data_IF_108420189314
#
_entry.id   IF_108420189314
#
_cell.length_a   1.000
_cell.length_b   1.000
_cell.length_c   1.000
_cell.angle_alpha   90.00
_cell.angle_beta   90.00
_cell.angle_gamma   90.00
#
_symmetry.space_group_name_H-M   'P 1'
#
loop_
_entity.id
_entity.type
_entity.pdbx_description
1 polymer ?
#
# COMPACT_ATOMS: atom_id res chain seq x y z
N UNK A 1 12.53 10.72 -3.21
CA UNK A 1 11.12 10.58 -2.31
C UNK A 1 10.41 11.00 -3.51
N UNK A 2 9.49 10.56 -4.40
CA UNK A 2 8.60 11.31 -5.28
C UNK A 2 7.52 12.10 -4.17
N UNK A 3 7.09 13.10 -4.11
CA UNK A 3 6.39 14.45 -3.71
C UNK A 3 5.19 14.12 -4.49
N UNK A 4 5.07 13.09 -5.23
CA UNK A 4 3.51 12.89 -5.74
C UNK A 4 2.97 11.44 -5.59
N UNK A 5 1.34 11.36 -5.04
CA UNK A 5 0.92 10.64 -4.85
C UNK A 5 -1.05 10.26 -5.81
N UNK A 6 -1.15 8.70 -5.71
CA UNK A 6 -2.36 9.19 -6.26
C UNK A 6 -3.77 9.73 -5.43
N UNK A 7 -4.15 10.55 -6.16
CA UNK A 7 -5.53 11.65 -5.11
C UNK A 7 -6.46 10.60 -4.65
N UNK A 8 -6.43 10.49 -3.62
CA UNK A 8 -7.58 10.12 -2.22
C UNK A 8 -6.62 8.55 -1.75
N UNK A 9 -5.41 8.63 -2.21
CA UNK A 9 -4.51 7.24 -1.40
C UNK A 9 -4.25 7.48 -0.30
N UNK A 10 -3.57 6.66 0.66
CA UNK A 10 -2.93 6.85 1.81
C UNK A 10 -1.43 6.23 1.87
N UNK A 11 -0.90 7.41 2.14
CA UNK A 11 0.76 7.03 2.06
C UNK A 11 1.15 6.24 3.59
N UNK A 12 1.77 4.86 3.31
CA UNK A 12 2.13 4.53 4.56
C UNK A 12 3.07 3.38 4.50
N UNK A 13 4.30 4.00 5.00
CA UNK A 13 5.73 3.54 4.92
C UNK A 13 6.03 2.56 5.64
N UNK A 14 6.14 1.25 4.77
CA UNK A 14 6.77 0.06 5.60
C UNK A 14 7.39 -0.32 6.36
N UNK A 15 8.35 0.74 6.63
CA UNK A 15 9.05 0.37 8.11
C UNK A 15 8.70 0.69 8.99
N UNK A 16 7.18 1.14 9.23
CA UNK A 16 6.38 1.73 10.17
C UNK A 16 5.02 1.44 10.51
N UNK A 17 4.79 0.78 8.95
CA UNK A 17 2.82 0.03 8.94
C UNK A 17 3.30 -1.06 9.96
N UNK A 18 3.66 -1.81 10.16
CA UNK A 18 3.79 -3.60 11.44
C UNK A 18 4.83 -3.56 12.55
N UNK A 19 4.13 -3.98 13.52
CA UNK A 19 4.82 -4.08 14.99
C UNK A 19 5.76 -5.29 14.54
N UNK A 20 6.86 -4.86 15.76
CA UNK A 20 7.84 -6.38 15.70
C UNK A 20 7.20 -7.79 15.56
N UNK A 21 5.58 -7.70 16.34
CA UNK A 21 5.02 -8.82 15.97
C UNK A 21 4.46 -9.40 15.11
N UNK A 22 4.07 -8.59 13.64
CA UNK A 22 4.06 -8.66 12.54
C UNK A 22 2.79 -7.89 12.28
N UNK A 23 1.57 -7.82 13.45
CA UNK A 23 0.43 -6.96 13.40
C UNK A 23 0.71 -5.62 13.05
N UNK A 24 -0.13 -5.27 11.81
CA UNK A 24 -0.39 -4.01 11.30
C UNK A 24 -0.81 -2.73 12.34
N UNK A 25 0.14 -1.94 12.88
CA UNK A 25 0.09 -0.73 13.47
C UNK A 25 -0.52 0.52 12.83
N UNK A 26 -1.81 0.53 12.64
CA UNK A 26 -2.56 1.46 11.86
C UNK A 26 -4.22 1.27 12.30
N UNK A 27 -4.38 1.74 13.49
CA UNK A 27 -6.19 2.87 13.54
C UNK A 27 -6.39 3.07 12.26
N UNK A 28 -5.35 3.67 10.93
CA UNK A 28 -5.31 3.62 9.36
C UNK A 28 -6.03 3.12 8.75
N UNK A 29 -5.47 1.72 8.85
CA UNK A 29 -6.40 0.61 7.86
C UNK A 29 -7.56 0.20 8.64
N UNK A 30 -7.75 -0.23 10.14
CA UNK A 30 -9.01 -0.87 10.67
C UNK A 30 -9.96 -0.41 10.00
N UNK A 31 -10.44 0.85 9.51
CA UNK A 31 -11.37 1.39 8.94
C UNK A 31 -12.40 0.76 7.75
N UNK A 32 -11.12 -0.10 7.18
CA UNK A 32 -11.45 -0.52 5.71
C UNK A 32 -11.54 -2.20 5.87
N UNK A 33 -11.70 -2.69 6.87
CA UNK A 33 -12.01 -4.29 6.86
C UNK A 33 -13.22 -4.42 5.73
N UNK A 34 -13.13 -5.30 5.19
CA UNK A 34 -14.39 -5.61 3.84
C UNK A 34 -14.49 -5.12 2.69
N UNK A 35 -13.17 -3.56 2.82
CA UNK A 35 -13.34 -3.52 1.30
C UNK A 35 -11.98 -3.32 0.79
N UNK A 36 -12.14 -3.51 -0.78
CA UNK A 36 -10.90 -3.88 -1.57
C UNK A 36 -10.07 -2.84 -1.28
N UNK A 37 -8.53 -3.00 -0.82
CA UNK A 37 -7.42 -3.16 -0.58
C UNK A 37 -7.00 -3.21 -1.82
N UNK A 38 -6.13 -1.74 -2.66
CA UNK A 38 -5.36 -1.46 -3.20
C UNK A 38 -3.65 -1.39 -2.87
N UNK A 39 -2.85 -2.22 -2.85
CA UNK A 39 -1.23 -2.28 -2.00
C UNK A 39 -0.17 -1.41 -3.50
N UNK A 40 -0.10 -0.13 -3.59
CA UNK A 40 0.86 0.17 -4.84
C UNK A 40 1.97 1.00 -3.83
N UNK A 41 3.48 -0.01 -4.42
CA UNK A 41 4.38 0.65 -4.10
C UNK A 41 5.35 0.04 -5.45
N UNK A 42 6.54 0.59 -5.04
CA UNK A 42 7.70 0.40 -6.29
C UNK A 42 8.39 -0.51 -6.85
N UNK A 43 8.02 -1.18 -7.96
CA UNK A 43 8.31 -2.35 -9.03
C UNK A 43 9.93 -3.09 -8.38
N UNK A 44 10.26 -2.19 -7.98
CA UNK A 44 11.96 -2.24 -7.82
C UNK A 44 11.98 -2.81 -6.58
N UNK A 45 11.22 -3.24 -5.71
CA UNK A 45 11.62 -4.00 -4.55
C UNK A 45 10.16 -4.44 -4.32
N UNK A 46 9.69 -5.54 -3.52
CA UNK A 46 9.24 -6.60 -2.69
C UNK A 46 8.48 -5.81 -1.88
N UNK A 47 8.58 -4.61 -1.27
CA UNK A 47 7.48 -3.86 -0.28
C UNK A 47 6.48 -3.57 -0.34
N UNK A 48 6.12 -3.84 -1.50
CA UNK A 48 4.49 -3.77 -1.82
C UNK A 48 3.73 -5.18 -1.82
N UNK A 49 4.58 -6.44 -1.91
CA UNK A 49 3.80 -7.80 -2.11
C UNK A 49 3.70 -8.46 -0.78
N UNK A 50 5.06 -8.29 -0.26
CA UNK A 50 5.43 -8.47 1.42
C UNK A 50 4.21 -7.98 1.98
N UNK A 51 3.81 -6.74 2.03
CA UNK A 51 2.98 -5.43 2.88
C UNK A 51 1.77 -6.34 2.67
N UNK A 52 1.32 -6.96 1.01
CA UNK A 52 0.16 -7.26 1.05
C UNK A 52 -0.21 -8.42 1.76
N UNK A 53 0.92 -9.46 1.44
CA UNK A 53 0.98 -10.45 2.02
C UNK A 53 0.79 -10.45 3.71
N UNK A 54 1.30 -9.28 4.64
CA UNK A 54 0.57 -9.33 6.11
C UNK A 54 -0.71 -8.53 6.50
N UNK A 55 -1.44 -7.83 4.92
CA UNK A 55 -2.64 -7.83 5.15
C UNK A 55 -3.56 -8.72 5.15
N UNK A 56 -3.46 -9.44 4.33
CA UNK A 56 -4.25 -10.98 4.23
C UNK A 56 -4.02 -11.69 5.47
N UNK A 57 -3.00 -12.03 6.06
CA UNK A 57 -2.48 -12.69 7.52
C UNK A 57 -3.23 -11.87 8.53
N UNK A 58 -2.94 -10.26 8.37
CA UNK A 58 -4.11 -9.39 9.53
C UNK A 58 -5.60 -9.48 9.06
N UNK A 59 -6.22 -10.84 8.36
CA UNK A 59 -7.65 -10.85 8.07
C UNK A 59 -8.54 -9.83 6.81
N UNK A 60 -7.15 -9.34 6.32
CA UNK A 60 -7.98 -8.54 5.21
C UNK A 60 -8.24 -9.40 4.12
N UNK A 61 -9.05 -9.67 3.56
CA UNK A 61 -9.48 -10.75 2.19
C UNK A 61 -9.77 -10.28 1.05
N UNK A 62 -9.42 -8.80 0.83
CA UNK A 62 -9.44 -8.67 -0.72
C UNK A 62 -8.43 -7.41 -0.39
N UNK A 63 -7.55 -8.22 -1.16
CA UNK A 63 -6.18 -7.51 -1.19
C UNK A 63 -5.30 -7.57 -2.43
N UNK A 64 -4.85 -6.12 -3.23
CA UNK A 64 -4.59 -6.73 -4.85
C UNK A 64 -3.12 -5.83 -4.16
N UNK A 65 -2.46 -6.36 -5.11
CA UNK A 65 -1.12 -4.92 -5.96
C UNK A 65 -1.07 -4.77 -7.61
N UNK A 66 -0.78 -3.34 -7.95
CA UNK A 66 -0.86 -2.60 -8.65
C UNK A 66 1.03 -3.71 -9.71
N UNK A 67 0.56 -4.40 -10.68
CA UNK A 67 1.60 -4.85 -11.88
C UNK A 67 2.12 -3.58 -12.23
N UNK A 68 3.46 -4.04 -11.94
CA UNK A 68 4.46 -2.70 -12.30
C UNK A 68 4.85 -1.46 -11.63
N UNK A 69 4.29 -1.23 -10.13
CA UNK A 69 4.03 -0.57 -9.48
C UNK A 69 3.53 1.14 -9.28
N UNK A 70 3.52 2.16 -8.75
CA UNK A 70 4.42 3.20 -8.72
C UNK A 70 4.61 3.86 -10.13
N UNK A 71 5.45 3.47 -10.54
CA UNK A 71 6.55 3.42 -12.02
C UNK A 71 5.50 3.29 -13.50
N UNK A 72 4.29 2.57 -13.39
CA UNK A 72 3.32 2.84 -14.16
C UNK A 72 2.87 3.75 -13.83
N UNK A 73 2.07 4.20 -12.67
CA UNK A 73 1.06 5.06 -12.56
C UNK A 73 1.95 6.44 -13.05
N UNK A 74 2.83 6.59 -12.50
CA UNK A 74 3.95 7.79 -12.78
C UNK A 74 3.90 8.40 -14.44
N UNK A 75 3.66 7.12 -15.35
CA UNK A 75 3.31 7.71 -16.80
C UNK A 75 2.01 7.88 -17.38
N UNK A 76 0.94 7.40 -16.49
CA UNK A 76 0.08 8.00 -16.47
C UNK A 76 -0.42 9.51 -16.29
N UNK A 77 -0.13 9.99 -16.04
CA UNK A 77 -0.19 11.32 -15.46
C UNK A 77 -1.35 11.59 -14.15
N UNK A 78 -1.43 10.30 -13.70
CA UNK A 78 -2.81 10.21 -12.81
C UNK A 78 -2.28 10.94 -11.37
N UNK A 79 -1.05 10.89 -11.17
CA UNK A 79 -0.34 11.09 -9.41
C UNK A 79 -0.61 12.73 -9.63
N UNK A 80 -0.83 13.42 -8.02
CA UNK A 80 -0.84 14.44 -7.93
C UNK A 80 0.17 14.80 -6.91
N UNK A 81 0.70 16.02 -6.98
CA UNK A 81 1.79 16.68 -6.09
C UNK A 81 0.76 16.68 -4.99
N UNK A 82 1.20 16.19 -3.92
CA UNK A 82 0.73 16.41 -2.16
C UNK A 82 1.13 17.88 -1.42
#
# INVERSE_FOLDING_TARGET
YNKEALPNSINIPFTTAFTPDGTLDSSVIFCNKGKIVTVIGSCKNNQASEFATKLVRSEYSYVCTLHGGIEVLCKTGLLISK
#
